data_IF_510912637936
#
_entry.id   IF_510912637936
#
_cell.length_a   1.000
_cell.length_b   1.000
_cell.length_c   1.000
_cell.angle_alpha   90.00
_cell.angle_beta   90.00
_cell.angle_gamma   90.00
#
_symmetry.space_group_name_H-M   'P 1'
#
loop_
_entity.id
_entity.type
_entity.pdbx_description
1 polymer ?
#
# COMPACT_ATOMS: atom_id res chain seq x y z
N UNK A 1 10.02 12.13 14.82
CA UNK A 1 9.06 12.10 14.44
C UNK A 1 8.34 12.92 13.60
N UNK A 2 8.81 14.13 12.94
CA UNK A 2 8.64 14.93 11.80
C UNK A 2 8.49 14.57 10.55
N UNK A 3 9.51 13.44 10.24
CA UNK A 3 9.55 12.76 9.03
C UNK A 3 8.31 12.08 8.84
N UNK A 4 8.14 11.23 9.83
CA UNK A 4 7.15 10.39 9.96
C UNK A 4 5.53 10.99 9.93
N UNK A 5 5.46 12.21 10.42
CA UNK A 5 4.14 12.86 10.51
C UNK A 5 3.71 13.22 8.91
N UNK A 6 5.01 13.71 8.53
CA UNK A 6 5.23 13.88 6.47
C UNK A 6 4.45 12.84 5.71
N UNK A 7 5.56 11.74 6.35
CA UNK A 7 4.84 10.53 5.43
C UNK A 7 3.38 10.32 5.54
N UNK A 8 2.73 10.24 6.86
CA UNK A 8 1.03 9.79 7.00
C UNK A 8 0.86 10.83 6.39
N UNK A 9 0.61 12.13 6.32
CA UNK A 9 0.20 12.95 5.47
C UNK A 9 0.35 13.05 4.18
N UNK A 10 0.97 12.50 3.45
CA UNK A 10 1.11 12.25 2.05
C UNK A 10 0.83 11.28 1.75
N UNK A 11 1.04 9.99 2.95
CA UNK A 11 0.15 8.88 2.14
C UNK A 11 -1.75 9.09 2.66
N UNK A 12 -1.70 9.89 3.64
CA UNK A 12 -3.70 10.24 3.97
C UNK A 12 -3.79 10.53 1.92
N UNK A 13 -3.22 11.47 1.66
CA UNK A 13 -3.53 12.44 0.17
C UNK A 13 -3.57 11.64 -0.60
N UNK A 14 -2.24 10.58 -0.79
CA UNK A 14 -2.33 9.66 -1.70
C UNK A 14 -4.03 8.84 -1.42
N UNK A 15 -4.33 8.18 -0.19
CA UNK A 15 -5.26 7.55 -0.27
C UNK A 15 -6.91 8.23 -0.36
N UNK A 16 -6.58 9.62 -0.21
CA UNK A 16 -7.81 10.14 -0.56
C UNK A 16 -7.86 10.78 -2.06
N UNK A 17 -6.63 11.14 -2.32
CA UNK A 17 -7.03 10.80 -4.19
C UNK A 17 -7.31 9.72 -5.03
N UNK A 18 -6.67 8.74 -4.48
CA UNK A 18 -6.86 7.32 -5.18
C UNK A 18 -8.28 7.11 -4.90
N UNK A 19 -9.25 7.06 -3.62
CA UNK A 19 -10.18 7.58 -3.35
C UNK A 19 -11.52 8.18 -4.29
N UNK A 20 -11.14 9.27 -4.70
CA UNK A 20 -11.73 10.24 -5.54
C UNK A 20 -11.87 9.62 -6.64
N UNK A 21 -11.22 9.35 -7.34
CA UNK A 21 -10.20 8.86 -8.79
C UNK A 21 -11.75 7.54 -8.91
N UNK A 22 -11.24 6.66 -7.70
CA UNK A 22 -12.11 5.28 -7.51
C UNK A 22 -13.98 5.20 -7.50
N UNK A 23 -14.07 6.67 -6.74
CA UNK A 23 -15.46 6.93 -6.61
C UNK A 23 -15.93 7.63 -8.48
N UNK A 24 -15.27 8.70 -8.91
CA UNK A 24 -15.77 8.94 -10.15
C UNK A 24 -15.56 8.06 -10.86
N UNK A 25 -14.74 7.01 -11.22
CA UNK A 25 -14.64 6.11 -12.25
C UNK A 25 -15.77 4.96 -11.75
N UNK A 26 -16.09 4.71 -10.87
CA UNK A 26 -17.30 3.55 -10.41
C UNK A 26 -18.44 4.35 -10.83
N UNK A 27 -18.85 5.06 -10.46
CA UNK A 27 -19.90 6.15 -10.51
C UNK A 27 -20.37 6.12 -12.13
N UNK A 28 -18.99 6.61 -13.17
CA UNK A 28 -19.32 6.81 -14.27
C UNK A 28 -18.82 5.80 -15.52
N UNK A 29 -17.68 5.04 -15.36
CA UNK A 29 -17.28 4.10 -16.60
C UNK A 29 -17.38 2.62 -16.15
N UNK A 30 -17.07 2.40 -15.28
CA UNK A 30 -16.93 1.11 -14.33
C UNK A 30 -18.33 0.62 -13.70
N UNK A 31 -19.61 1.32 -13.37
CA UNK A 31 -20.65 0.61 -12.72
C UNK A 31 -20.60 -0.77 -12.67
N UNK A 32 -21.07 -1.28 -14.16
CA UNK A 32 -21.08 -3.03 -13.88
C UNK A 32 -19.86 -3.45 -12.80
N UNK A 33 -18.49 -3.08 -12.87
CA UNK A 33 -17.72 -3.51 -12.48
C UNK A 33 -17.39 -3.01 -11.07
N UNK A 34 -18.00 -2.62 -9.86
CA UNK A 34 -18.41 -2.09 -8.63
C UNK A 34 -18.05 -3.31 -7.57
N UNK A 35 -17.16 -3.06 -7.23
CA UNK A 35 -16.01 -3.55 -6.02
C UNK A 35 -16.21 -3.31 -4.76
N UNK A 36 -17.21 -3.84 -3.56
CA UNK A 36 -17.71 -3.12 -2.69
C UNK A 36 -16.31 -3.70 -1.64
N UNK A 37 -15.64 -4.65 -1.89
CA UNK A 37 -14.56 -5.06 -1.22
C UNK A 37 -13.46 -3.81 -1.45
N UNK A 38 -13.50 -3.12 -2.30
CA UNK A 38 -12.23 -2.08 -3.12
C UNK A 38 -11.96 -0.94 -2.07
N UNK A 39 -12.94 -0.32 -1.08
CA UNK A 39 -12.48 0.42 -0.27
C UNK A 39 -11.86 -0.09 0.93
N UNK A 40 -12.41 -1.47 1.42
CA UNK A 40 -11.43 -2.19 2.46
C UNK A 40 -10.37 -2.43 1.81
N UNK A 41 -10.01 -3.59 0.84
CA UNK A 41 -9.19 -3.44 0.19
C UNK A 41 -7.88 -2.37 0.27
N UNK A 42 -8.77 -0.47 -0.17
CA UNK A 42 -7.51 0.39 0.01
C UNK A 42 -7.18 0.90 0.84
N UNK A 43 -8.41 0.36 2.52
CA UNK A 43 -8.21 0.83 4.12
C UNK A 43 -7.13 -0.12 4.03
N UNK A 44 -6.93 -1.69 3.96
CA UNK A 44 -6.28 -2.57 3.86
C UNK A 44 -4.81 -2.12 3.96
N UNK A 45 -4.60 -1.93 2.74
CA UNK A 45 -3.18 -1.44 1.50
C UNK A 45 -2.69 -0.51 2.32
N UNK A 46 -3.26 0.86 2.61
CA UNK A 46 -2.74 1.92 3.34
C UNK A 46 -2.60 1.53 4.68
N UNK A 47 -3.43 1.19 4.93
CA UNK A 47 -2.82 0.75 6.96
C UNK A 47 -1.64 -0.10 7.13
N UNK A 48 -1.52 -0.85 6.51
CA UNK A 48 0.06 -2.04 6.09
C UNK A 48 1.10 -0.88 5.47
N UNK A 49 0.77 -0.14 4.32
CA UNK A 49 2.13 0.50 4.33
C UNK A 49 2.51 1.83 5.41
N UNK A 50 1.50 2.35 5.73
CA UNK A 50 1.58 3.26 6.95
C UNK A 50 2.55 2.60 7.95
N UNK A 51 2.00 1.03 8.27
CA UNK A 51 2.62 0.38 9.67
C UNK A 51 3.85 -0.11 9.49
N UNK A 52 4.16 -0.32 7.96
CA UNK A 52 5.46 -0.83 7.37
C UNK A 52 6.71 0.20 7.66
N UNK A 53 6.16 1.58 7.06
CA UNK A 53 6.84 2.58 6.85
C UNK A 53 7.09 2.87 8.32
N UNK A 54 6.46 2.90 9.57
CA UNK A 54 6.61 3.49 10.60
C UNK A 54 7.76 1.98 11.28
N UNK A 55 7.62 0.79 10.76
CA UNK A 55 8.89 -0.06 11.09
C UNK A 55 10.57 0.02 10.31
N UNK A 56 10.16 0.97 9.22
CA UNK A 56 11.18 0.85 8.65
C UNK A 56 11.86 2.56 9.18
N UNK A 57 11.56 3.25 9.28
CA UNK A 57 12.13 4.63 9.89
C UNK A 57 12.49 4.24 11.21
N UNK A 58 12.06 3.55 12.02
CA UNK A 58 12.51 3.31 13.28
C UNK A 58 13.85 2.09 13.42
N UNK A 59 13.87 1.18 12.36
CA UNK A 59 14.90 0.48 11.77
C UNK A 59 16.24 1.71 11.14
N UNK A 60 16.05 2.45 10.74
CA UNK A 60 17.31 3.50 9.77
C UNK A 60 17.88 4.08 10.94
N UNK A 61 17.44 4.05 12.31
CA UNK A 61 18.26 4.89 13.47
C UNK A 61 19.11 3.43 13.96
N UNK A 62 19.16 2.97 13.38
CA UNK A 62 20.49 1.42 13.40
C UNK A 62 21.01 0.78 12.21
N UNK A 63 22.14 1.43 12.27
CA UNK A 63 23.26 1.05 11.35
C UNK A 63 23.02 0.19 9.60
N UNK A 64 22.94 1.31 9.01
CA UNK A 64 22.27 0.80 7.65
C UNK A 64 22.32 -0.56 7.11
N UNK A 65 23.36 -1.79 7.27
CA UNK A 65 23.15 -2.76 7.62
C UNK A 65 21.35 -3.58 7.99
N UNK A 66 21.31 -3.20 9.42
CA UNK A 66 20.14 -3.31 9.87
C UNK A 66 19.20 -2.58 9.29
N UNK A 67 18.92 -2.14 8.30
CA UNK A 67 18.47 -0.85 7.71
C UNK A 67 17.39 -1.85 6.45
N UNK A 68 18.58 -1.95 5.85
CA UNK A 68 18.63 -3.16 4.49
C UNK A 68 17.94 -4.52 4.95
N UNK A 69 17.87 -4.83 5.86
CA UNK A 69 17.53 -6.25 6.59
C UNK A 69 16.28 -6.20 7.03
N UNK A 70 15.38 -5.23 7.86
CA UNK A 70 14.40 -4.66 8.24
C UNK A 70 13.16 -4.51 7.22
N UNK A 71 14.05 -3.77 5.72
CA UNK A 71 12.78 -3.18 5.06
C UNK A 71 12.69 -4.37 4.06
N UNK A 72 13.64 -5.36 3.81
CA UNK A 72 13.62 -7.07 3.11
C UNK A 72 12.63 -7.52 4.10
N UNK A 73 12.62 -7.72 5.49
CA UNK A 73 11.67 -8.35 5.97
C UNK A 73 10.11 -7.74 6.14
N UNK A 74 10.44 -6.81 6.41
CA UNK A 74 9.07 -5.83 6.23
C UNK A 74 7.98 -6.03 5.24
N UNK A 75 8.74 -6.08 3.97
CA UNK A 75 8.37 -6.00 2.77
C UNK A 75 8.14 -7.33 2.74
N UNK A 76 8.57 -8.71 2.66
CA UNK A 76 8.28 -10.19 2.91
C UNK A 76 7.04 -10.12 3.57
N UNK A 77 6.95 -10.02 4.81
CA UNK A 77 5.79 -10.15 6.09
C UNK A 77 4.41 -9.28 4.73
N UNK A 78 4.52 -8.10 4.23
CA UNK A 78 3.78 -7.79 3.59
C UNK A 78 2.88 -8.41 2.26
N UNK A 79 3.98 -9.05 1.75
CA UNK A 79 3.92 -9.91 0.45
C UNK A 79 2.90 -10.68 1.27
N UNK A 80 3.36 -11.99 1.90
CA UNK A 80 2.72 -12.98 2.48
C UNK A 80 1.71 -12.23 3.27
N UNK A 81 0.71 -11.09 3.86
CA UNK A 81 -0.25 -10.86 3.62
C UNK A 81 -0.87 -10.70 2.87
N UNK A 82 -0.40 -9.92 1.55
CA UNK A 82 -1.27 -9.83 0.31
C UNK A 82 -1.37 -11.32 -0.48
N UNK A 83 -0.69 -11.88 -0.13
CA UNK A 83 -0.85 -13.54 -1.10
C UNK A 83 -1.91 -14.16 -0.14
N UNK A 84 -2.45 -13.89 1.09
CA UNK A 84 -3.27 -14.71 1.79
C UNK A 84 -4.60 -14.05 1.45
N UNK A 85 -4.74 -12.52 1.06
CA UNK A 85 -5.64 -11.74 1.16
C UNK A 85 -6.15 -12.14 -0.10
N UNK A 86 -5.45 -12.16 -0.96
CA UNK A 86 -5.70 -12.11 -2.55
C UNK A 86 -6.20 -13.66 -3.05
N UNK A 87 -5.29 -14.47 -2.47
CA UNK A 87 -6.17 -16.27 -2.16
C UNK A 87 -7.35 -16.19 -1.85
N UNK A 88 -7.81 -15.63 -0.83
CA UNK A 88 -8.95 -15.79 0.47
C UNK A 88 -10.16 -15.09 -0.64
N UNK A 89 -10.23 -13.78 -1.20
CA UNK A 89 -10.74 -13.11 -1.47
C UNK A 89 -11.32 -14.15 -2.98
N UNK A 90 -10.46 -14.55 -3.88
CA UNK A 90 -10.55 -14.86 -5.15
C UNK A 90 -11.23 -16.11 -4.93
N UNK A 91 -10.74 -17.33 -3.95
CA UNK A 91 -11.53 -18.73 -3.92
C UNK A 91 -12.88 -18.30 -3.46
N UNK A 92 -13.41 -17.11 -2.58
CA UNK A 92 -15.08 -16.94 -2.03
C UNK A 92 -15.68 -16.14 -3.16
N UNK A 93 -15.10 -15.76 -3.98
CA UNK A 93 -16.01 -14.63 -5.13
C UNK A 93 -15.07 -14.75 -6.67
N UNK A 94 -14.60 -16.09 -6.97
CA UNK A 94 -14.26 -16.32 -8.20
C UNK A 94 -14.82 -15.84 -9.58
N UNK A 95 -16.42 -14.72 -9.41
CA UNK A 95 -16.91 -14.40 -10.21
C UNK A 95 -16.30 -13.10 -10.59
N UNK A 96 -15.84 -12.49 -9.30
CA UNK A 96 -15.37 -11.22 -8.93
C UNK A 96 -13.82 -11.04 -9.12
N UNK A 97 -12.94 -12.17 -9.27
CA UNK A 97 -11.60 -12.52 -8.87
C UNK A 97 -11.12 -11.42 -9.88
N UNK A 98 -11.02 -11.67 -11.35
CA UNK A 98 -10.69 -10.87 -12.17
C UNK A 98 -10.61 -8.98 -12.29
N UNK A 99 -11.50 -8.73 -11.74
CA UNK A 99 -11.65 -6.92 -11.54
C UNK A 99 -11.04 -6.87 -10.06
N UNK A 100 -10.94 -7.80 -9.17
CA UNK A 100 -10.61 -7.83 -7.81
C UNK A 100 -8.89 -7.78 -7.92
N UNK A 101 -8.51 -8.52 -9.04
CA UNK A 101 -7.27 -8.66 -9.07
C UNK A 101 -6.19 -7.78 -9.75
N UNK A 102 -6.71 -7.11 -10.98
CA UNK A 102 -6.66 -5.45 -11.33
C UNK A 102 -6.67 -4.52 -10.62
N UNK A 103 -7.58 -4.51 -9.81
CA UNK A 103 -7.92 -3.36 -8.37
C UNK A 103 -6.45 -3.30 -7.56
N UNK A 104 -6.41 -4.62 -6.99
CA UNK A 104 -5.34 -5.07 -6.11
C UNK A 104 -3.76 -4.35 -6.89
N UNK A 105 -4.04 -4.97 -7.87
CA UNK A 105 -2.39 -4.90 -8.98
C UNK A 105 -1.90 -3.28 -8.79
N UNK A 106 -3.34 -2.30 -8.91
CA UNK A 106 -2.74 -1.26 -9.22
C UNK A 106 -2.57 -0.66 -7.99
N UNK A 107 -3.65 -0.68 -7.32
CA UNK A 107 -3.27 -0.35 -5.69
C UNK A 107 -1.72 -0.32 -5.15
N UNK A 108 -1.28 -1.88 -5.85
CA UNK A 108 -0.32 -2.62 -4.95
C UNK A 108 0.66 -1.29 -5.85
N UNK A 109 0.66 -1.40 -6.41
CA UNK A 109 2.04 -0.80 -7.69
C UNK A 109 2.27 0.53 -6.94
N UNK A 110 0.98 1.54 -6.97
CA UNK A 110 0.80 3.02 -6.38
C UNK A 110 1.32 3.24 -4.77
N UNK A 111 1.03 2.08 -3.99
CA UNK A 111 1.50 2.16 -2.60
C UNK A 111 3.12 1.63 -2.68
N UNK A 112 3.32 0.80 -3.34
CA UNK A 112 4.47 -0.08 -3.40
C UNK A 112 5.81 0.94 -3.59
N UNK A 113 5.25 1.88 -5.19
CA UNK A 113 6.27 2.87 -5.37
C UNK A 113 6.35 4.35 -4.54
N UNK A 114 5.53 4.78 -4.23
CA UNK A 114 5.14 5.64 -2.86
C UNK A 114 6.04 5.64 -2.01
N UNK A 115 6.19 4.26 -1.40
CA UNK A 115 6.88 3.63 -0.38
C UNK A 115 8.55 3.66 -0.36
N UNK A 116 8.76 3.16 -1.24
CA UNK A 116 9.80 3.10 -1.89
C UNK A 116 10.60 4.09 -2.41
N UNK A 117 9.88 5.46 -3.05
CA UNK A 117 10.42 6.80 -3.27
C UNK A 117 10.52 7.44 -1.93
N UNK A 118 9.34 7.31 -1.16
CA UNK A 118 9.79 7.99 0.31
C UNK A 118 11.00 7.12 0.67
N UNK A 119 10.93 6.01 0.96
CA UNK A 119 12.44 5.69 1.63
C UNK A 119 13.68 5.86 1.07
N UNK A 120 13.82 5.88 -0.11
CA UNK A 120 15.06 6.95 -0.88
C UNK A 120 15.08 7.99 -0.79
N UNK A 121 14.10 8.81 -0.63
CA UNK A 121 14.50 10.44 -0.31
C UNK A 121 14.64 10.49 1.06
N UNK A 122 14.22 9.91 1.61
CA UNK A 122 14.85 9.75 3.28
C UNK A 122 16.21 9.24 3.54
N UNK A 123 16.29 8.15 2.83
CA UNK A 123 18.12 7.61 2.80
C UNK A 123 19.05 8.73 2.32
N UNK A 124 18.29 9.40 1.33
CA UNK A 124 19.39 10.51 0.30
C UNK A 124 19.62 12.21 1.08
N UNK A 125 18.33 12.23 2.08
CA UNK A 125 18.52 13.32 2.79
C UNK A 125 19.73 13.28 4.34
N UNK A 126 19.54 11.91 4.69
CA UNK A 126 20.82 11.43 6.26
C UNK A 126 21.91 11.35 5.17
N UNK A 127 22.24 11.08 4.34
CA UNK A 127 23.58 11.73 3.59
C UNK A 127 24.13 12.98 3.40
#
# INVERSE_FOLDING_TARGET
MQVFKRFLFQEFVLTISIGLVSLILFQTTLKNYYLPVFWILLAIISLLTGVLHYSNVRASAKKASKFATGFLMATGIKMMIYLVLITTYVLLHPEKASVFLISFFILYILYTAFEVLSILKHLRSEK
#
